data_IF_856119687542
#
_entry.id   IF_856119687542
#
_cell.length_a   1.000
_cell.length_b   1.000
_cell.length_c   1.000
_cell.angle_alpha   90.00
_cell.angle_beta   90.00
_cell.angle_gamma   90.00
#
_symmetry.space_group_name_H-M   'P 1'
#
loop_
_entity.id
_entity.type
_entity.pdbx_description
1 polymer ?
#
# COMPACT_ATOMS: atom_id res chain seq x y z
N UNK A 1 10.77 -12.23 -6.78
CA UNK A 1 11.88 -11.62 -6.52
C UNK A 1 11.69 -11.59 -5.35
N UNK A 2 12.78 -11.67 -3.98
CA UNK A 2 12.53 -11.38 -2.89
C UNK A 2 11.85 -9.49 -2.36
N UNK A 3 11.49 -9.32 -1.33
CA UNK A 3 11.10 -7.92 -1.19
C UNK A 3 12.08 -7.12 -1.25
N UNK A 4 12.14 -5.94 -2.18
CA UNK A 4 13.10 -5.07 -2.80
C UNK A 4 13.11 -3.50 -1.50
N UNK A 5 14.11 -3.08 -1.03
CA UNK A 5 14.74 -2.47 0.48
C UNK A 5 13.71 -1.00 -0.63
N UNK A 6 13.04 0.15 0.11
CA UNK A 6 12.91 1.31 -0.44
C UNK A 6 14.05 2.34 0.30
N UNK A 7 14.81 2.79 -0.43
CA UNK A 7 15.33 4.31 -0.13
C UNK A 7 14.26 5.63 0.44
N UNK A 8 14.03 6.34 1.56
CA UNK A 8 13.87 7.62 1.84
C UNK A 8 14.96 8.53 1.37
N UNK A 9 16.43 8.08 1.16
CA UNK A 9 16.96 9.21 0.60
C UNK A 9 17.17 9.68 -0.47
N UNK A 10 17.03 8.48 -1.47
CA UNK A 10 17.00 8.45 -2.97
C UNK A 10 15.81 7.62 -3.50
N UNK A 11 14.93 9.05 -3.69
CA UNK A 11 13.53 8.45 -4.24
C UNK A 11 13.38 8.11 -5.63
N UNK A 12 12.62 6.65 -5.61
CA UNK A 12 12.92 5.54 -6.94
C UNK A 12 11.38 5.67 -7.45
N UNK A 13 11.68 5.59 -8.80
CA UNK A 13 10.28 5.15 -9.88
C UNK A 13 10.21 3.10 -9.86
N UNK A 14 11.24 2.74 -9.36
CA UNK A 14 11.58 1.61 -10.01
C UNK A 14 10.42 0.74 -9.36
N UNK A 15 9.69 -0.39 -10.35
CA UNK A 15 8.47 -1.44 -10.47
C UNK A 15 7.05 -0.19 -10.57
N UNK A 16 7.29 0.83 -10.58
CA UNK A 16 5.92 2.13 -10.52
C UNK A 16 5.98 2.51 -12.06
N UNK A 17 6.19 1.84 -12.96
CA UNK A 17 6.62 2.65 -14.48
C UNK A 17 5.17 2.65 -15.31
N UNK A 18 4.60 1.48 -15.16
CA UNK A 18 3.22 1.49 -15.71
C UNK A 18 1.90 2.62 -15.21
N UNK A 19 2.27 3.01 -13.96
CA UNK A 19 1.73 4.48 -13.30
C UNK A 19 1.85 5.55 -14.12
N UNK A 20 0.89 6.23 -14.48
CA UNK A 20 0.69 7.48 -14.54
C UNK A 20 0.86 8.58 -13.35
N UNK A 21 1.42 8.06 -12.25
CA UNK A 21 1.88 8.48 -11.18
C UNK A 21 2.70 8.09 -10.67
N UNK A 22 3.35 7.50 -11.01
CA UNK A 22 4.71 6.77 -10.87
C UNK A 22 6.12 7.87 -9.82
N UNK A 23 5.95 8.92 -9.77
CA UNK A 23 6.97 9.78 -9.21
C UNK A 23 5.70 10.05 -7.65
N UNK A 24 4.30 10.42 -7.67
CA UNK A 24 3.81 10.47 -6.38
C UNK A 24 3.91 9.49 -5.89
N UNK A 25 3.66 8.05 -6.34
CA UNK A 25 3.86 6.89 -5.49
C UNK A 25 5.17 6.69 -5.40
N UNK A 26 6.42 7.33 -5.90
CA UNK A 26 7.57 7.22 -5.28
C UNK A 26 7.85 7.59 -3.96
N UNK A 27 7.87 9.17 -3.96
CA UNK A 27 7.18 9.74 -2.74
C UNK A 27 6.39 9.11 -1.76
N UNK A 28 5.36 8.57 -2.25
CA UNK A 28 4.56 7.72 -0.84
C UNK A 28 5.51 7.30 -0.40
N UNK A 29 6.45 5.92 -1.22
CA UNK A 29 6.99 4.68 -0.26
C UNK A 29 7.87 5.39 0.43
N UNK A 30 8.37 6.28 -0.25
CA UNK A 30 9.88 7.45 0.55
C UNK A 30 9.41 7.73 1.55
N UNK A 31 8.07 8.30 1.56
CA UNK A 31 7.47 8.70 3.08
C UNK A 31 7.67 7.55 4.01
N UNK A 32 6.78 6.41 3.89
CA UNK A 32 6.77 5.15 4.65
C UNK A 32 7.99 4.61 5.02
N UNK A 33 8.59 4.68 3.86
CA UNK A 33 9.93 4.18 4.34
C UNK A 33 10.59 4.75 5.81
N UNK A 34 11.09 6.47 5.36
CA UNK A 34 11.38 7.16 6.41
C UNK A 34 10.18 6.57 8.13
N UNK A 35 9.69 6.65 7.75
CA UNK A 35 8.12 6.16 9.26
C UNK A 35 8.83 5.20 9.94
N UNK A 36 8.93 4.09 8.75
CA UNK A 36 9.71 3.02 9.67
C UNK A 36 10.48 2.74 9.89
N UNK A 37 11.82 3.25 9.32
CA UNK A 37 12.95 3.97 10.25
C UNK A 37 12.99 4.55 11.27
N UNK A 38 12.38 5.76 11.21
CA UNK A 38 12.50 6.58 12.54
C UNK A 38 11.69 5.85 13.23
N UNK A 39 10.49 5.45 13.03
CA UNK A 39 9.76 5.05 14.80
C UNK A 39 9.71 3.62 14.76
N UNK A 40 10.34 2.77 13.85
CA UNK A 40 10.22 1.23 14.27
C UNK A 40 11.78 0.59 14.05
N UNK A 41 12.51 1.38 13.73
CA UNK A 41 14.25 0.77 12.78
C UNK A 41 14.14 -0.23 12.06
N UNK A 42 13.08 -0.21 11.68
CA UNK A 42 12.31 -0.88 10.37
C UNK A 42 13.17 -0.81 8.77
N UNK A 43 13.38 -1.61 8.46
CA UNK A 43 13.78 -1.02 6.81
C UNK A 43 12.73 -1.93 5.93
N UNK A 44 11.85 -0.85 5.56
CA UNK A 44 10.66 -0.65 4.60
C UNK A 44 11.11 -1.45 3.45
N UNK A 45 10.46 -2.34 3.11
CA UNK A 45 10.32 -2.97 1.50
C UNK A 45 9.31 -3.13 1.05
N UNK A 46 9.26 -3.35 -0.34
CA UNK A 46 8.16 -3.70 -1.26
C UNK A 46 7.95 -4.96 -2.15
N UNK A 47 7.36 -5.90 -2.68
CA UNK A 47 7.13 -6.59 -4.06
C UNK A 47 6.26 -6.54 -5.00
N UNK A 48 6.75 -6.40 -6.11
CA UNK A 48 4.91 -6.45 -6.89
C UNK A 48 4.50 -7.38 -6.89
N UNK A 49 3.16 -6.86 -7.05
CA UNK A 49 1.90 -7.15 -5.96
C UNK A 49 1.75 -8.79 -6.76
N UNK A 50 1.37 -8.77 -7.77
CA UNK A 50 1.91 -10.12 -8.23
C UNK A 50 2.62 -11.67 -7.77
N UNK A 51 3.78 -10.95 -6.72
CA UNK A 51 4.56 -11.60 -6.33
C UNK A 51 4.01 -11.97 -4.72
N UNK A 52 2.85 -11.20 -4.24
CA UNK A 52 2.40 -11.46 -3.01
C UNK A 52 0.61 -11.43 -2.98
N UNK A 53 0.47 -12.07 -4.08
CA UNK A 53 -1.33 -12.15 -4.24
C UNK A 53 -1.42 -12.89 -3.23
N UNK A 54 -1.29 -13.99 -2.32
CA UNK A 54 -1.77 -14.55 -0.96
C UNK A 54 -2.19 -13.20 -0.03
N UNK A 55 -0.77 -12.47 -0.02
CA UNK A 55 -1.38 -11.23 1.47
C UNK A 55 -2.06 -10.34 0.78
N UNK A 56 -2.18 -9.80 -0.15
CA UNK A 56 -3.37 -9.20 -1.18
C UNK A 56 -4.79 -9.78 -1.16
N UNK A 57 -4.52 -11.28 -1.19
CA UNK A 57 -6.29 -11.48 -1.37
C UNK A 57 -6.65 -11.88 -0.20
N UNK A 58 -6.29 -11.88 0.82
CA UNK A 58 -5.93 -12.03 2.56
C UNK A 58 -6.72 -10.42 2.73
N UNK A 59 -6.02 -9.36 2.22
CA UNK A 59 -6.42 -8.16 2.85
C UNK A 59 -7.29 -8.12 2.33
N UNK A 60 -7.50 -7.56 0.74
CA UNK A 60 -8.65 -7.37 -0.05
C UNK A 60 -10.33 -8.65 1.03
N UNK A 61 -9.95 -9.95 1.23
CA UNK A 61 -11.05 -10.47 2.00
C UNK A 61 -11.51 -9.85 2.96
N UNK A 62 -10.64 -9.38 3.66
CA UNK A 62 -10.96 -8.46 5.06
C UNK A 62 -11.89 -6.87 4.71
N UNK A 63 -11.07 -6.32 3.49
CA UNK A 63 -11.74 -5.32 3.30
C UNK A 63 -13.11 -5.31 2.67
N UNK A 64 -13.60 -5.89 2.07
CA UNK A 64 -15.06 -6.92 2.14
C UNK A 64 -15.82 -7.39 2.86
N UNK A 65 -15.27 -8.42 3.45
CA UNK A 65 -16.04 -9.24 4.85
C UNK A 65 -16.47 -8.12 5.81
N UNK A 66 -15.41 -7.71 6.54
CA UNK A 66 -15.77 -7.22 7.78
C UNK A 66 -15.68 -5.29 7.67
N UNK A 67 -15.64 -4.80 6.73
CA UNK A 67 -15.49 -3.29 5.98
C UNK A 67 -16.29 -2.97 5.16
N UNK A 68 -17.31 -4.04 4.54
CA UNK A 68 -17.75 -3.61 3.33
C UNK A 68 -17.55 -2.50 2.49
N UNK A 69 -15.59 -2.61 1.97
CA UNK A 69 -15.14 -1.94 1.41
C UNK A 69 -14.63 -2.94 -0.34
N UNK A 70 -15.07 -2.42 -1.25
CA UNK A 70 -14.21 -3.28 -2.43
C UNK A 70 -13.40 -2.55 -3.18
N UNK A 71 -11.90 -3.16 -3.17
CA UNK A 71 -10.81 -2.23 -3.71
C UNK A 71 -11.32 -2.49 -5.19
N UNK A 72 -11.14 -1.14 -5.97
CA UNK A 72 -11.23 -0.60 -7.11
C UNK A 72 -10.07 -0.30 -8.16
N UNK A 73 -9.01 -0.37 -7.81
CA UNK A 73 -7.72 0.13 -7.75
C UNK A 73 -6.84 -0.62 -7.72
N UNK A 74 -6.36 -1.36 -8.83
CA UNK A 74 -5.49 -2.43 -8.91
C UNK A 74 -4.13 -2.06 -8.07
N UNK A 75 -3.69 -2.84 -7.35
CA UNK A 75 -2.20 -3.06 -6.35
C UNK A 75 -1.25 -3.24 -7.36
N UNK A 76 -0.43 -2.48 -7.17
CA UNK A 76 1.26 -2.74 -7.88
C UNK A 76 2.07 -3.12 -7.13
N UNK A 77 2.41 -2.95 -6.04
CA UNK A 77 3.18 -3.38 -5.33
C UNK A 77 2.11 -3.95 -4.16
N UNK A 78 3.00 -4.30 -3.00
CA UNK A 78 2.93 -5.05 -1.85
C UNK A 78 3.95 -4.79 -0.95
N UNK A 79 3.99 -4.09 0.57
CA UNK A 79 4.69 -4.17 1.62
C UNK A 79 4.33 -4.93 2.65
N UNK A 80 4.83 -5.77 3.23
CA UNK A 80 4.93 -6.70 4.66
C UNK A 80 5.43 -6.27 5.90
N UNK A 81 5.15 -5.50 6.83
CA UNK A 81 6.11 -4.89 8.10
C UNK A 81 5.48 -5.96 9.22
N UNK A 82 5.97 -7.02 9.83
CA UNK A 82 5.68 -6.95 11.26
C UNK A 82 7.16 -6.01 12.26
N UNK A 83 6.20 -5.58 12.78
CA UNK A 83 6.74 -4.24 14.01
C UNK A 83 5.79 -4.15 15.66
N UNK A 84 6.72 -4.31 16.49
CA UNK A 84 5.90 -3.68 17.40
C UNK A 84 4.75 -4.71 17.95
N UNK A 85 4.62 -5.94 17.47
CA UNK A 85 3.55 -6.96 17.36
C UNK A 85 2.65 -6.56 16.46
N UNK A 86 2.63 -5.95 15.91
CA UNK A 86 1.58 -5.45 14.74
C UNK A 86 2.08 -5.83 13.38
N UNK A 87 1.22 -6.67 12.43
CA UNK A 87 1.33 -6.77 10.87
C UNK A 87 0.96 -5.55 10.23
N UNK A 88 1.65 -4.87 9.83
CA UNK A 88 1.11 -4.10 8.62
C UNK A 88 1.10 -4.57 7.52
N UNK A 89 0.44 -4.41 6.64
CA UNK A 89 0.47 -4.50 5.21
C UNK A 89 -0.15 -3.39 4.52
N UNK A 90 1.15 -2.97 3.61
CA UNK A 90 0.70 -1.79 2.54
C UNK A 90 0.76 -1.93 0.86
N UNK A 91 -0.58 -1.54 0.49
CA UNK A 91 -0.95 -1.98 -0.88
C UNK A 91 -0.48 -0.39 -1.72
N UNK A 92 0.23 -0.61 -2.40
CA UNK A 92 0.37 0.74 -3.28
C UNK A 92 -0.01 0.53 -4.73
N UNK A 93 -1.16 1.62 -5.26
CA UNK A 93 -2.80 1.07 -5.92
C UNK A 93 -2.30 2.19 -7.08
N UNK A 94 -2.90 2.06 -8.25
CA UNK A 94 -2.75 2.44 -9.20
C UNK A 94 -4.07 3.85 -9.11
N UNK A 95 -4.22 5.09 -9.77
CA UNK A 95 -5.22 6.06 -9.36
C UNK A 95 -6.53 5.42 -9.99
N UNK A 96 -7.37 5.21 -9.81
CA UNK A 96 -8.99 4.98 -10.80
C UNK A 96 -9.17 6.24 -12.01
N UNK A 97 -9.10 5.65 -13.37
CA UNK A 97 -9.34 6.45 -14.31
C UNK A 97 -10.79 7.01 -14.00
N UNK A 98 -10.54 8.86 -14.56
CA UNK A 98 -11.94 9.64 -14.55
C UNK A 98 -12.21 10.32 -13.25
N UNK A 99 -11.08 11.13 -12.21
CA UNK A 99 -11.75 11.64 -11.26
C UNK A 99 -10.60 12.36 -10.52
N UNK A 100 -10.44 12.79 -9.46
CA UNK A 100 -9.72 13.46 -8.34
C UNK A 100 -9.08 11.98 -7.47
N UNK A 101 -8.39 11.26 -8.18
CA UNK A 101 -7.77 10.15 -7.77
C UNK A 101 -6.64 10.60 -7.22
N UNK A 102 -6.55 10.27 -5.93
CA UNK A 102 -4.86 11.02 -5.47
C UNK A 102 -4.31 9.27 -5.20
N UNK A 103 -2.98 9.31 -5.56
CA UNK A 103 -1.94 8.52 -5.46
C UNK A 103 -1.98 7.26 -3.87
N UNK A 104 -2.45 6.30 -3.82
CA UNK A 104 -3.03 5.73 -2.47
C UNK A 104 -1.83 5.04 -2.36
N UNK A 105 -1.82 4.94 -0.90
CA UNK A 105 -0.88 3.59 0.06
C UNK A 105 -2.05 3.28 0.90
N UNK A 106 -2.54 1.43 1.16
CA UNK A 106 -3.87 1.02 1.55
C UNK A 106 -2.63 0.55 3.29
N UNK A 107 -2.76 1.46 4.26
CA UNK A 107 -2.43 0.50 5.38
C UNK A 107 -3.32 -0.08 5.85
N UNK A 108 -3.14 -1.23 6.05
CA UNK A 108 -3.76 -2.67 6.89
C UNK A 108 -2.87 -2.77 8.06
N UNK A 109 -4.04 -3.24 9.04
CA UNK A 109 -3.23 -3.79 10.18
C UNK A 109 -4.41 -4.55 10.89
N UNK A 110 -4.68 -5.79 11.39
CA UNK A 110 -5.69 -6.49 12.06
C UNK A 110 -6.87 -6.29 12.95
N UNK A 111 -5.71 -4.94 14.34
CA UNK A 111 -6.15 -4.39 15.17
C UNK A 111 -6.27 -2.68 14.87
N UNK A 112 -5.40 -2.34 13.68
CA UNK A 112 -6.17 -0.92 13.26
C UNK A 112 -6.58 -0.40 11.49
N UNK A 113 -7.84 -1.16 11.87
CA UNK A 113 -8.08 -0.29 9.97
C UNK A 113 -8.51 0.94 10.42
N UNK A 114 -7.73 2.33 11.36
CA UNK A 114 -7.90 3.59 11.60
C UNK A 114 -7.54 4.31 9.93
N UNK A 115 -8.41 4.65 9.19
CA UNK A 115 -8.36 5.30 8.18
C UNK A 115 -8.77 5.42 6.90
N UNK A 116 -9.26 4.47 6.47
CA UNK A 116 -10.24 3.78 5.68
C UNK A 116 -11.57 4.43 5.09
N UNK A 117 -11.79 5.76 5.56
CA UNK A 117 -13.04 6.10 5.75
C UNK A 117 -13.11 7.27 4.65
N UNK A 118 -11.88 7.58 4.68
CA UNK A 118 -11.47 9.10 3.62
C UNK A 118 -11.33 8.67 2.23
N UNK A 119 -10.84 7.57 1.58
CA UNK A 119 -10.29 7.59 0.12
C UNK A 119 -11.20 6.08 -0.40
N UNK A 120 -11.72 5.42 -0.45
CA UNK A 120 -12.37 4.89 -1.50
C UNK A 120 -13.75 5.56 -1.69
N UNK A 121 -14.17 5.36 -3.09
CA UNK A 121 -15.68 5.51 -3.67
C UNK A 121 -16.33 4.27 -2.76
N UNK A 122 -16.47 4.19 -1.72
CA UNK A 122 -17.72 3.06 -1.40
C UNK A 122 -18.83 3.13 -1.79
N UNK A 123 -19.17 2.16 -2.64
CA UNK A 123 -20.38 2.05 -3.47
C UNK A 123 -21.34 0.88 -2.16
N UNK A 124 -21.59 1.97 -1.19
CA UNK A 124 -22.58 1.16 -0.69
C UNK A 124 -23.84 0.96 -1.13
N UNK A 125 -24.08 -0.18 -1.08
CA UNK A 125 -25.68 -0.67 -1.52
C UNK A 125 -26.40 -0.44 -0.27
#
# INVERSE_FOLDING_TARGET
>A
MPFEAVSFTEVSTEGLESSPVAEALAGLRANEARYFSDKYKHTFTVAPAAEAQDVLDWVEEILVSEREIVPTSPALEISINDVDGVYWVEAANEPLTGGRSRPQLIRFSPFQVQSLRRYFRVSTT
#
